data_IF_460543718742
#
_entry.id   IF_460543718742
#
_cell.length_a   1.000
_cell.length_b   1.000
_cell.length_c   1.000
_cell.angle_alpha   90.00
_cell.angle_beta   90.00
_cell.angle_gamma   90.00
#
_symmetry.space_group_name_H-M   'P 1'
#
loop_
_entity.id
_entity.type
_entity.pdbx_description
1 polymer ?
#
# COMPACT_ATOMS: atom_id res chain seq x y z
N UNK A 1 -13.76 0.76 -3.95
CA UNK A 1 -13.01 -0.28 -4.59
C UNK A 1 -12.70 -1.73 -4.65
N UNK A 2 -12.71 -2.59 -5.55
CA UNK A 2 -12.03 -4.26 -4.72
C UNK A 2 -10.57 -4.37 -5.04
N UNK A 3 -10.15 -5.37 -4.55
CA UNK A 3 -8.67 -5.93 -4.63
C UNK A 3 -8.42 -5.70 -6.11
N UNK A 4 -9.29 -6.56 -6.82
CA UNK A 4 -8.71 -6.90 -8.14
C UNK A 4 -9.08 -5.36 -9.25
N UNK A 5 -9.34 -4.43 -8.56
CA UNK A 5 -9.51 -2.54 -9.02
C UNK A 5 -8.32 -2.60 -8.63
N UNK A 6 -7.71 -2.40 -7.00
CA UNK A 6 -6.52 -2.05 -6.54
C UNK A 6 -5.21 -2.70 -7.34
N UNK A 7 -5.72 -4.01 -7.59
CA UNK A 7 -4.37 -4.75 -8.27
C UNK A 7 -4.02 -3.78 -9.93
N UNK A 8 -5.33 -3.86 -10.42
CA UNK A 8 -5.14 -3.49 -12.10
C UNK A 8 -4.60 -2.26 -12.04
N UNK A 9 -4.73 -1.50 -11.52
CA UNK A 9 -4.85 0.12 -10.92
C UNK A 9 -3.03 0.00 -10.95
N UNK A 10 -2.55 -0.75 -10.05
CA UNK A 10 -1.07 -0.93 -9.07
C UNK A 10 -0.43 -0.99 -10.53
N UNK A 11 -1.17 -2.56 -11.42
CA UNK A 11 0.20 -3.06 -12.21
C UNK A 11 -0.15 -1.91 -13.33
N UNK A 12 -1.30 -1.27 -14.12
CA UNK A 12 -1.14 -0.35 -15.01
C UNK A 12 -0.22 0.78 -14.38
N UNK A 13 -0.03 1.61 -13.13
CA UNK A 13 1.23 1.91 -13.27
C UNK A 13 2.34 1.27 -13.02
N UNK A 14 2.71 0.24 -13.75
CA UNK A 14 3.88 -0.29 -13.72
C UNK A 14 4.28 -1.17 -12.63
N UNK A 15 3.61 -0.60 -11.27
CA UNK A 15 4.23 -1.63 -10.17
C UNK A 15 3.94 -3.29 -9.93
N UNK A 16 4.50 -3.77 -9.62
CA UNK A 16 4.40 -5.69 -9.64
C UNK A 16 3.62 -6.13 -8.24
N UNK A 17 2.48 -6.36 -8.71
CA UNK A 17 1.84 -7.14 -7.42
C UNK A 17 2.38 -8.82 -7.24
N UNK A 18 2.84 -9.23 -6.51
CA UNK A 18 2.93 -10.66 -6.01
C UNK A 18 1.89 -11.36 -6.28
N UNK A 19 1.69 -12.97 -6.75
CA UNK A 19 0.59 -14.12 -6.49
C UNK A 19 -0.11 -13.87 -5.46
N UNK A 20 -0.03 -13.44 -4.59
CA UNK A 20 -0.21 -13.73 -3.20
C UNK A 20 -1.01 -12.30 -2.49
N UNK A 21 -0.67 -11.33 -3.53
CA UNK A 21 -1.93 -10.02 -3.43
C UNK A 21 -0.83 -9.11 -2.44
N UNK A 22 0.29 -9.21 -2.71
CA UNK A 22 1.26 -8.05 -1.76
C UNK A 22 1.99 -7.06 -2.65
N UNK A 23 2.33 -6.13 -2.25
CA UNK A 23 3.11 -5.49 -3.05
C UNK A 23 4.01 -4.46 -1.96
N UNK A 24 5.25 -3.19 -2.53
CA UNK A 24 6.23 -3.28 -1.99
C UNK A 24 5.48 -1.35 -1.38
N UNK A 25 6.67 -0.70 -0.54
CA UNK A 25 6.36 0.15 -0.13
C UNK A 25 6.17 1.66 -1.31
N UNK A 26 6.87 1.59 -2.32
CA UNK A 26 6.69 2.39 -3.64
C UNK A 26 5.43 2.39 -4.23
N UNK A 27 4.63 1.45 -4.08
CA UNK A 27 3.44 1.15 -4.74
C UNK A 27 2.34 1.59 -3.97
N UNK A 28 2.63 1.28 -2.61
CA UNK A 28 1.86 1.92 -1.66
C UNK A 28 1.84 2.99 -1.80
N UNK A 29 2.63 3.85 -1.47
CA UNK A 29 3.09 5.27 -1.37
C UNK A 29 2.70 6.10 -2.52
N UNK A 30 2.25 5.72 -3.87
CA UNK A 30 1.62 6.06 -5.08
C UNK A 30 0.78 5.99 -5.27
N UNK A 31 -0.41 4.99 -4.62
CA UNK A 31 -1.84 4.74 -4.20
C UNK A 31 -2.62 5.46 -2.97
N UNK A 32 -1.71 5.67 -2.48
CA UNK A 32 -2.29 6.17 -0.97
C UNK A 32 -1.77 7.69 -0.94
N UNK A 33 -0.83 7.90 -2.05
CA UNK A 33 -0.71 9.43 -2.14
C UNK A 33 0.13 9.80 -0.96
N UNK A 34 1.14 9.08 0.02
CA UNK A 34 1.63 9.29 0.83
C UNK A 34 3.18 9.34 0.66
N UNK A 35 4.34 9.84 1.00
CA UNK A 35 5.74 9.41 0.56
C UNK A 35 6.04 8.43 1.17
N UNK A 36 7.10 7.28 0.58
CA UNK A 36 7.61 6.17 1.21
C UNK A 36 8.40 6.65 2.58
N UNK A 37 8.86 8.02 2.73
CA UNK A 37 9.29 8.02 4.25
C UNK A 37 7.97 8.44 5.15
N UNK A 38 6.79 8.58 4.39
CA UNK A 38 5.84 8.80 5.51
C UNK A 38 5.47 7.43 6.33
N UNK A 39 5.50 6.31 5.21
CA UNK A 39 5.04 4.95 5.33
C UNK A 39 6.14 4.76 6.48
N UNK A 40 7.73 4.86 5.88
CA UNK A 40 8.50 4.31 7.08
C UNK A 40 8.79 4.72 8.29
N UNK A 41 8.25 6.34 8.61
CA UNK A 41 7.81 6.94 9.52
C UNK A 41 6.42 5.95 10.78
N UNK A 42 5.15 5.73 10.08
CA UNK A 42 4.36 5.23 10.51
C UNK A 42 5.15 3.68 11.33
N UNK A 43 5.51 2.99 10.34
CA UNK A 43 6.28 1.84 10.54
C UNK A 43 7.51 1.67 12.48
N UNK A 44 7.88 2.93 12.01
CA UNK A 44 8.83 3.22 12.94
C UNK A 44 8.34 3.42 14.35
N UNK A 45 7.40 4.36 13.99
CA UNK A 45 6.80 4.96 15.27
C UNK A 45 6.17 4.08 16.03
N UNK A 46 5.97 2.89 15.62
CA UNK A 46 4.83 1.69 16.26
C UNK A 46 3.49 2.11 16.02
N UNK A 47 2.66 3.28 15.27
CA UNK A 47 1.59 3.08 14.88
C UNK A 47 1.58 2.59 13.57
N UNK A 48 0.88 1.06 13.92
CA UNK A 48 0.46 0.55 12.76
C UNK A 48 -0.96 0.89 12.16
N UNK A 49 -1.06 2.01 10.99
CA UNK A 49 -1.52 3.09 10.11
C UNK A 49 -2.21 1.57 9.20
N UNK A 50 -0.84 1.37 8.46
CA UNK A 50 -1.15 -0.17 7.29
C UNK A 50 -0.35 -0.75 8.18
N UNK A 51 -0.96 -2.20 8.00
CA UNK A 51 -0.35 -3.40 8.74
C UNK A 51 0.72 -3.79 7.43
N UNK A 52 2.01 -4.12 7.65
CA UNK A 52 3.00 -4.55 6.88
C UNK A 52 3.40 -6.12 7.07
N UNK A 53 4.10 -6.67 6.62
CA UNK A 53 5.33 -7.56 6.93
C UNK A 53 6.27 -7.76 6.40
N UNK A 54 7.45 -8.60 6.63
CA UNK A 54 8.56 -8.57 6.47
C UNK A 54 8.90 -9.86 5.74
N UNK A 55 9.21 -9.96 4.50
CA UNK A 55 9.43 -10.91 3.50
C UNK A 55 10.76 -11.06 3.15
N UNK A 56 12.17 -11.33 3.66
CA UNK A 56 13.82 -12.01 3.72
C UNK A 56 13.81 -10.55 3.33
N UNK A 57 13.26 -9.42 4.88
CA UNK A 57 13.95 -8.21 4.86
C UNK A 57 13.51 -7.03 4.24
N UNK A 58 12.35 -7.55 3.46
CA UNK A 58 12.30 -6.31 2.98
C UNK A 58 10.65 -6.31 3.21
N UNK A 59 10.33 -4.67 3.30
CA UNK A 59 8.73 -4.61 3.81
C UNK A 59 8.15 -4.58 2.84
N UNK A 60 6.60 -5.63 3.13
CA UNK A 60 5.49 -5.53 1.92
C UNK A 60 3.89 -5.25 2.37
N UNK A 61 3.08 -5.01 2.04
CA UNK A 61 2.13 -4.69 2.20
C UNK A 61 0.92 -5.98 1.36
N UNK A 62 -0.20 -6.09 2.14
CA UNK A 62 -1.14 -6.38 1.48
C UNK A 62 -1.99 -5.70 0.65
N UNK A 63 -2.58 -6.39 -0.09
CA UNK A 63 -3.88 -5.37 -1.37
C UNK A 63 -5.12 -5.16 -0.03
N UNK A 64 -5.12 -6.26 0.79
CA UNK A 64 -6.82 -6.06 1.32
C UNK A 64 -6.25 -5.05 2.66
N UNK A 65 -5.32 -4.82 3.18
CA UNK A 65 -4.83 -3.57 4.38
C UNK A 65 -4.74 -2.11 3.46
N UNK A 66 -3.82 -2.25 2.60
CA UNK A 66 -4.02 -0.88 1.54
C UNK A 66 -5.33 -0.50 1.16
N UNK A 67 -6.21 -1.54 0.78
CA UNK A 67 -6.76 -1.47 0.51
C UNK A 67 -8.05 -0.83 1.55
N UNK A 68 -8.04 -1.26 2.70
CA UNK A 68 -8.77 -0.73 4.17
C UNK A 68 -8.72 0.62 4.32
N UNK A 69 -7.41 0.85 4.36
CA UNK A 69 -6.70 2.13 4.90
C UNK A 69 -7.36 3.56 3.47
N UNK A 70 -7.33 3.19 2.67
CA UNK A 70 -8.14 4.04 1.12
C UNK A 70 -9.60 4.31 1.72
N UNK A 71 -9.86 2.56 2.31
CA UNK A 71 -11.75 2.76 2.22
C UNK A 71 -11.98 3.95 3.18
N UNK A 72 -10.90 3.74 4.52
CA UNK A 72 -11.28 4.86 5.78
C UNK A 72 -10.88 6.21 5.97
N UNK A 73 -9.68 6.66 4.54
CA UNK A 73 -9.17 7.49 4.21
C UNK A 73 -9.02 8.49 3.54
N UNK A 74 -9.68 8.01 2.22
CA UNK A 74 -10.03 8.34 0.95
C UNK A 74 -8.69 8.26 0.32
N UNK A 75 -8.72 8.12 -1.09
CA UNK A 75 -7.24 8.04 -2.86
C UNK A 75 -6.76 9.56 -2.30
N UNK A 76 -5.53 9.75 -2.37
CA UNK A 76 -5.17 10.99 -3.03
C UNK A 76 -5.81 11.71 -4.25
N UNK A 77 -6.36 13.04 -3.83
CA UNK A 77 -6.74 13.27 -5.25
C UNK A 77 -8.72 13.44 -5.08
N UNK A 78 -9.05 13.46 -4.08
CA UNK A 78 -10.49 13.32 -4.05
C UNK A 78 -11.02 14.19 -2.90
N UNK A 79 -10.14 15.19 -2.81
CA UNK A 79 -10.35 16.55 -1.94
C UNK A 79 -9.37 18.10 -2.45
#
# INVERSE_FOLDING_TARGET
MSIDELRARLEAAGFWVSPDGRVAPDAVSTIVGRSEKTLRTWRAAGEVVIPFTRIRGRVTYALADVLHFIEANGVAGDR
#
